data_IF_869622725902
#
_entry.id   IF_869622725902
#
_cell.length_a   1.000
_cell.length_b   1.000
_cell.length_c   1.000
_cell.angle_alpha   90.00
_cell.angle_beta   90.00
_cell.angle_gamma   90.00
#
_symmetry.space_group_name_H-M   'P 1'
#
loop_
_entity.id
_entity.type
_entity.pdbx_description
1 polymer ?
2 polymer ?
3 non-polymer ?
4 non-polymer ?
5 non-polymer ?
6 water ?
#
# COMPACT_ATOMS: atom_id res chain seq x y z
N UNK A 5 21.84 -23.62 -2.11
CA UNK A 5 21.67 -22.36 -2.82
C UNK A 5 22.77 -21.32 -2.51
N UNK A 6 23.33 -20.71 -3.56
CA UNK A 6 24.37 -19.68 -3.42
C UNK A 6 23.77 -18.38 -2.89
N UNK A 7 24.59 -17.59 -2.19
CA UNK A 7 24.10 -16.42 -1.45
C UNK A 7 24.64 -15.05 -1.92
N UNK A 8 25.47 -15.02 -2.98
CA UNK A 8 25.96 -13.77 -3.58
C UNK A 8 24.96 -13.09 -4.53
N UNK A 9 23.82 -13.72 -4.80
CA UNK A 9 22.78 -13.19 -5.69
C UNK A 9 21.74 -12.49 -4.84
N UNK A 10 21.32 -11.29 -5.24
CA UNK A 10 20.17 -10.63 -4.58
C UNK A 10 18.87 -11.40 -4.85
N UNK A 11 17.87 -11.19 -4.01
CA UNK A 11 16.60 -11.90 -4.13
C UNK A 11 15.67 -11.04 -4.93
N UNK A 12 15.45 -11.37 -6.22
CA UNK A 12 14.62 -10.49 -7.06
C UNK A 12 13.15 -10.50 -6.69
N UNK A 13 12.50 -9.36 -6.90
CA UNK A 13 11.06 -9.26 -6.72
C UNK A 13 10.40 -9.55 -8.07
N UNK A 14 9.17 -10.05 -8.00
CA UNK A 14 8.35 -10.23 -9.20
C UNK A 14 8.17 -8.91 -9.96
N UNK A 15 7.98 -7.82 -9.22
CA UNK A 15 7.82 -6.50 -9.81
C UNK A 15 8.87 -5.51 -9.33
N UNK A 16 9.18 -4.53 -10.16
CA UNK A 16 9.88 -3.31 -9.72
C UNK A 16 8.85 -2.35 -9.13
N UNK A 17 9.19 -1.77 -7.98
CA UNK A 17 8.30 -0.88 -7.26
C UNK A 17 8.91 0.49 -7.14
N UNK A 18 8.05 1.50 -7.08
CA UNK A 18 8.44 2.88 -6.89
C UNK A 18 7.82 3.40 -5.61
N UNK A 19 8.66 4.01 -4.78
CA UNK A 19 8.22 4.68 -3.56
C UNK A 19 8.12 6.18 -3.82
N UNK A 20 6.96 6.72 -3.46
CA UNK A 20 6.65 8.13 -3.59
C UNK A 20 6.40 8.77 -2.22
N UNK A 21 6.70 10.06 -2.13
CA UNK A 21 6.43 10.88 -0.96
C UNK A 21 5.56 12.05 -1.39
N UNK A 22 4.65 12.44 -0.51
CA UNK A 22 3.78 13.59 -0.70
C UNK A 22 3.88 14.46 0.54
N UNK A 23 4.00 15.78 0.34
CA UNK A 23 3.81 16.75 1.40
C UNK A 23 3.28 17.98 0.72
N UNK A 24 2.31 18.65 1.33
CA UNK A 24 1.58 19.75 0.68
C UNK A 24 2.33 21.09 0.86
N UNK A 25 3.59 21.12 0.43
CA UNK A 25 4.46 22.28 0.68
C UNK A 25 5.14 22.86 -0.56
N UNK A 26 4.77 22.38 -1.75
CA UNK A 26 5.37 22.88 -2.98
C UNK A 26 4.39 23.59 -3.92
N UNK A 27 3.17 23.08 -4.04
CA UNK A 27 2.19 23.61 -5.00
C UNK A 27 0.77 23.60 -4.47
N UNK A 28 -0.03 24.53 -4.96
CA UNK A 28 -1.47 24.51 -4.73
C UNK A 28 -2.20 23.46 -5.59
N UNK A 29 -1.53 22.87 -6.57
CA UNK A 29 -2.08 21.73 -7.31
C UNK A 29 -1.57 20.45 -6.66
N UNK A 30 -2.48 19.50 -6.43
CA UNK A 30 -2.15 18.30 -5.63
C UNK A 30 -0.94 17.56 -6.23
N UNK A 31 -1.04 17.23 -7.53
CA UNK A 31 -0.06 16.36 -8.20
C UNK A 31 1.41 16.87 -8.14
N UNK A 32 1.60 18.19 -8.10
CA UNK A 32 2.94 18.78 -8.10
C UNK A 32 3.65 18.67 -6.74
N UNK A 33 2.95 18.16 -5.72
CA UNK A 33 3.54 17.86 -4.43
C UNK A 33 4.09 16.44 -4.32
N UNK A 34 3.88 15.61 -5.34
CA UNK A 34 4.43 14.25 -5.33
C UNK A 34 5.92 14.25 -5.67
N UNK A 35 6.71 13.48 -4.93
CA UNK A 35 8.14 13.26 -5.18
C UNK A 35 8.37 11.76 -5.34
N UNK A 36 9.03 11.36 -6.42
CA UNK A 36 9.54 9.99 -6.51
C UNK A 36 10.77 9.90 -5.61
N UNK A 37 10.78 8.98 -4.66
CA UNK A 37 11.91 8.83 -3.77
C UNK A 37 12.91 7.88 -4.42
N UNK A 38 12.47 6.67 -4.75
CA UNK A 38 13.35 5.64 -5.31
C UNK A 38 12.58 4.50 -5.96
N UNK A 39 13.31 3.64 -6.67
CA UNK A 39 12.76 2.41 -7.22
C UNK A 39 13.63 1.26 -6.75
N UNK A 40 13.03 0.07 -6.64
CA UNK A 40 13.80 -1.14 -6.28
C UNK A 40 13.12 -2.37 -6.86
N UNK A 41 13.91 -3.45 -7.05
CA UNK A 41 13.35 -4.68 -7.55
C UNK A 41 13.98 -5.92 -6.94
N UNK A 42 14.52 -5.78 -5.73
CA UNK A 42 15.04 -6.90 -4.96
C UNK A 42 14.63 -6.68 -3.52
N UNK A 43 14.68 -7.76 -2.76
CA UNK A 43 14.37 -7.69 -1.32
C UNK A 43 15.43 -6.84 -0.59
N UNK A 44 16.70 -7.06 -0.91
CA UNK A 44 17.80 -6.34 -0.26
C UNK A 44 17.70 -4.84 -0.48
N UNK A 45 17.33 -4.45 -1.71
CA UNK A 45 17.20 -3.04 -2.02
C UNK A 45 15.98 -2.38 -1.36
N UNK A 46 14.90 -3.15 -1.25
CA UNK A 46 13.74 -2.74 -0.46
C UNK A 46 14.19 -2.36 0.95
N UNK A 47 14.88 -3.28 1.63
CA UNK A 47 15.29 -3.02 3.02
C UNK A 47 16.26 -1.83 3.15
N UNK A 48 17.19 -1.69 2.20
CA UNK A 48 18.12 -0.54 2.20
C UNK A 48 17.34 0.77 2.19
N UNK A 49 16.29 0.80 1.37
CA UNK A 49 15.44 1.99 1.27
C UNK A 49 14.63 2.16 2.52
N UNK A 50 13.94 1.11 2.93
CA UNK A 50 13.10 1.17 4.13
C UNK A 50 13.89 1.62 5.35
N UNK A 51 15.12 1.12 5.47
CA UNK A 51 15.98 1.49 6.60
C UNK A 51 16.49 2.94 6.58
N UNK A 52 16.47 3.57 5.41
CA UNK A 52 16.96 4.94 5.23
C UNK A 52 15.90 6.00 5.55
N UNK A 53 14.62 5.65 5.52
CA UNK A 53 13.53 6.65 5.51
C UNK A 53 12.77 6.66 6.83
N UNK A 54 12.09 7.77 7.09
CA UNK A 54 11.33 7.92 8.31
C UNK A 54 10.19 6.90 8.42
N UNK A 55 9.95 6.43 9.64
CA UNK A 55 8.71 5.76 9.96
C UNK A 55 7.55 6.70 9.67
N UNK A 56 6.46 6.13 9.18
CA UNK A 56 5.23 6.88 8.92
C UNK A 56 4.77 7.68 10.13
N UNK A 57 4.87 7.05 11.31
CA UNK A 57 4.51 7.73 12.57
C UNK A 57 5.35 8.98 12.89
N UNK A 58 6.53 9.13 12.28
CA UNK A 58 7.41 10.29 12.51
C UNK A 58 7.25 11.37 11.44
N UNK A 59 6.37 11.16 10.46
CA UNK A 59 6.12 12.18 9.44
C UNK A 59 5.18 13.25 9.98
N UNK A 60 5.30 14.45 9.42
CA UNK A 60 4.39 15.54 9.75
C UNK A 60 3.01 15.23 9.23
N UNK A 61 1.96 15.57 10.01
CA UNK A 61 0.60 15.41 9.50
C UNK A 61 0.41 16.11 8.15
N UNK A 62 -0.24 15.43 7.23
CA UNK A 62 -0.41 15.88 5.85
C UNK A 62 0.49 15.21 4.84
N UNK A 63 1.39 14.32 5.30
CA UNK A 63 2.32 13.62 4.40
C UNK A 63 1.77 12.25 4.02
N UNK A 64 2.19 11.76 2.84
CA UNK A 64 1.89 10.39 2.41
C UNK A 64 3.16 9.70 1.96
N UNK A 65 3.21 8.38 2.19
CA UNK A 65 3.99 7.48 1.33
C UNK A 65 3.06 6.68 0.42
N UNK A 66 3.52 6.39 -0.80
CA UNK A 66 2.84 5.50 -1.72
C UNK A 66 3.86 4.54 -2.34
N UNK A 67 3.55 3.24 -2.33
CA UNK A 67 4.37 2.26 -3.04
C UNK A 67 3.54 1.68 -4.16
N UNK A 68 3.96 1.95 -5.41
CA UNK A 68 3.24 1.50 -6.59
C UNK A 68 4.17 0.75 -7.55
N UNK A 69 3.58 -0.22 -8.26
CA UNK A 69 4.30 -0.91 -9.32
C UNK A 69 4.86 0.12 -10.29
N UNK A 70 6.10 -0.08 -10.72
CA UNK A 70 6.73 0.91 -11.58
C UNK A 70 5.91 0.95 -12.87
N UNK A 71 5.59 2.16 -13.32
CA UNK A 71 4.67 2.36 -14.43
C UNK A 71 3.27 2.82 -14.07
N UNK A 72 2.91 2.67 -12.79
CA UNK A 72 1.61 3.13 -12.29
C UNK A 72 1.86 4.35 -11.40
N UNK A 73 1.37 5.50 -11.80
CA UNK A 73 1.47 6.70 -10.98
C UNK A 73 0.51 6.57 -9.82
N UNK A 74 0.88 7.08 -8.62
CA UNK A 74 0.05 6.91 -7.43
C UNK A 74 -1.13 7.88 -7.36
N UNK A 75 -1.96 7.86 -8.40
CA UNK A 75 -3.08 8.78 -8.52
C UNK A 75 -4.22 8.15 -9.31
N UNK A 76 -5.43 8.63 -9.02
CA UNK A 76 -6.67 8.10 -9.58
C UNK A 76 -6.63 8.05 -11.11
N UNK A 77 -5.99 9.07 -11.68
CA UNK A 77 -5.99 9.32 -13.12
C UNK A 77 -5.18 8.33 -13.93
N UNK A 78 -4.29 7.57 -13.30
CA UNK A 78 -3.54 6.55 -14.03
C UNK A 78 -4.50 5.56 -14.69
N UNK A 79 -4.14 5.13 -15.90
CA UNK A 79 -4.91 4.12 -16.63
C UNK A 79 -5.24 2.92 -15.75
N UNK A 80 -4.30 2.50 -14.91
CA UNK A 80 -4.50 1.31 -14.08
C UNK A 80 -5.25 1.55 -12.76
N UNK A 81 -5.51 2.81 -12.43
CA UNK A 81 -6.28 3.17 -11.23
C UNK A 81 -7.67 3.73 -11.51
N UNK A 82 -7.92 4.30 -12.69
CA UNK A 82 -9.17 5.04 -12.89
C UNK A 82 -10.45 4.20 -12.78
N UNK A 83 -10.39 2.92 -13.13
CA UNK A 83 -11.52 2.00 -12.98
C UNK A 83 -11.44 1.20 -11.67
N UNK A 84 -10.48 1.56 -10.83
CA UNK A 84 -10.09 0.77 -9.68
C UNK A 84 -10.65 1.35 -8.41
N UNK A 85 -10.01 0.99 -7.30
CA UNK A 85 -10.47 1.37 -5.99
C UNK A 85 -9.51 0.89 -4.93
N UNK A 86 -9.87 1.09 -3.67
CA UNK A 86 -9.01 0.75 -2.55
C UNK A 86 -9.71 0.02 -1.40
N UNK A 87 -9.00 -0.92 -0.78
CA UNK A 87 -9.37 -1.40 0.55
C UNK A 87 -8.80 -0.40 1.56
N UNK A 88 -9.63 0.13 2.45
CA UNK A 88 -9.22 1.20 3.33
C UNK A 88 -9.16 0.76 4.81
N UNK A 89 -8.03 1.03 5.44
CA UNK A 89 -7.83 0.81 6.88
C UNK A 89 -7.84 2.20 7.50
N UNK A 90 -8.81 2.48 8.38
CA UNK A 90 -8.91 3.78 9.04
C UNK A 90 -8.42 3.56 10.47
N UNK A 91 -7.53 4.43 10.91
CA UNK A 91 -6.90 4.31 12.22
C UNK A 91 -7.38 5.47 13.08
N UNK A 92 -7.59 5.21 14.36
CA UNK A 92 -7.87 6.32 15.27
C UNK A 92 -6.55 7.01 15.65
N UNK A 93 -6.64 8.14 16.35
CA UNK A 93 -5.44 8.92 16.68
C UNK A 93 -4.40 8.15 17.48
N UNK A 94 -4.87 7.32 18.41
CA UNK A 94 -3.99 6.55 19.29
C UNK A 94 -3.24 5.43 18.53
N UNK A 95 -3.86 4.94 17.46
CA UNK A 95 -3.25 3.93 16.60
C UNK A 95 -2.05 4.43 15.79
N UNK A 96 -1.84 5.74 15.71
CA UNK A 96 -0.57 6.21 15.15
C UNK A 96 0.61 5.58 15.87
N UNK A 97 0.52 5.47 17.19
CA UNK A 97 1.55 4.88 18.02
C UNK A 97 1.52 3.35 17.99
N UNK A 98 0.33 2.76 18.14
CA UNK A 98 0.25 1.31 18.34
C UNK A 98 0.32 0.49 17.07
N UNK A 99 -0.26 0.97 15.98
CA UNK A 99 -0.49 0.15 14.80
C UNK A 99 0.01 0.71 13.46
N UNK A 100 0.21 2.03 13.34
CA UNK A 100 0.47 2.60 12.00
C UNK A 100 1.70 1.99 11.34
N UNK A 101 2.82 1.99 12.04
CA UNK A 101 4.07 1.53 11.42
C UNK A 101 4.04 0.04 11.14
N UNK A 102 3.54 -0.76 12.08
CA UNK A 102 3.49 -2.22 11.86
C UNK A 102 2.51 -2.56 10.72
N UNK A 103 1.36 -1.89 10.65
CA UNK A 103 0.40 -2.12 9.55
C UNK A 103 0.98 -1.69 8.20
N UNK A 104 1.66 -0.55 8.17
CA UNK A 104 2.30 -0.10 6.92
C UNK A 104 3.39 -1.07 6.45
N UNK A 105 4.26 -1.49 7.37
CA UNK A 105 5.29 -2.46 6.99
C UNK A 105 4.67 -3.77 6.49
N UNK A 106 3.65 -4.28 7.17
CA UNK A 106 2.98 -5.48 6.71
C UNK A 106 2.37 -5.28 5.30
N UNK A 107 1.83 -4.11 5.06
CA UNK A 107 1.31 -3.77 3.74
C UNK A 107 2.40 -3.83 2.66
N UNK A 108 3.55 -3.23 2.95
CA UNK A 108 4.71 -3.24 2.04
C UNK A 108 5.12 -4.67 1.75
N UNK A 109 5.18 -5.49 2.80
CA UNK A 109 5.58 -6.89 2.61
C UNK A 109 4.58 -7.68 1.79
N UNK A 110 3.29 -7.43 2.01
CA UNK A 110 2.23 -8.03 1.21
C UNK A 110 2.43 -7.76 -0.26
N UNK A 111 2.68 -6.48 -0.56
CA UNK A 111 2.89 -6.07 -1.94
C UNK A 111 4.12 -6.73 -2.60
N UNK A 112 5.30 -6.51 -2.02
CA UNK A 112 6.57 -6.91 -2.67
C UNK A 112 6.69 -8.43 -2.74
N UNK A 113 6.06 -9.13 -1.78
CA UNK A 113 6.07 -10.59 -1.73
C UNK A 113 5.03 -11.29 -2.62
N UNK A 114 4.19 -10.51 -3.34
CA UNK A 114 3.13 -11.05 -4.22
C UNK A 114 2.22 -12.00 -3.45
N UNK A 115 1.60 -11.44 -2.40
CA UNK A 115 0.91 -12.24 -1.40
C UNK A 115 -0.55 -12.56 -1.74
N UNK A 116 -1.02 -12.16 -2.92
CA UNK A 116 -2.42 -12.27 -3.30
C UNK A 116 -2.69 -13.36 -4.34
N UNK A 117 -1.74 -14.31 -4.42
CA UNK A 117 -1.83 -15.51 -5.28
C UNK A 117 -2.36 -15.22 -6.70
N UNK A 118 -3.48 -15.79 -7.11
CA UNK A 118 -3.98 -15.62 -8.49
C UNK A 118 -4.35 -14.18 -8.83
N UNK A 119 -4.51 -13.33 -7.81
CA UNK A 119 -5.00 -11.95 -8.02
C UNK A 119 -3.95 -10.86 -7.77
N UNK A 120 -2.68 -11.25 -7.63
CA UNK A 120 -1.60 -10.29 -7.41
C UNK A 120 -1.50 -9.24 -8.51
N UNK A 121 -1.83 -9.62 -9.76
CA UNK A 121 -1.81 -8.64 -10.86
C UNK A 121 -2.86 -7.54 -10.75
N UNK A 122 -3.94 -7.76 -10.00
CA UNK A 122 -4.91 -6.69 -9.76
C UNK A 122 -4.43 -5.63 -8.76
N UNK A 123 -3.38 -5.93 -8.00
CA UNK A 123 -2.82 -4.95 -7.05
C UNK A 123 -2.01 -3.89 -7.79
N UNK A 124 -2.33 -2.62 -7.54
CA UNK A 124 -1.56 -1.50 -8.12
C UNK A 124 -0.51 -0.95 -7.17
N UNK A 125 -0.88 -0.79 -5.90
CA UNK A 125 0.00 -0.20 -4.95
C UNK A 125 -0.71 0.01 -3.63
N UNK A 126 -0.05 0.75 -2.75
CA UNK A 126 -0.58 1.09 -1.43
C UNK A 126 -0.20 2.49 -1.04
N UNK A 127 -1.05 3.09 -0.21
CA UNK A 127 -0.86 4.47 0.25
C UNK A 127 -1.07 4.54 1.76
N UNK A 128 -0.17 5.26 2.43
CA UNK A 128 -0.40 5.64 3.83
C UNK A 128 -0.53 7.15 3.89
N UNK A 129 -1.60 7.61 4.52
CA UNK A 129 -1.85 9.04 4.75
C UNK A 129 -1.68 9.28 6.26
N UNK A 130 -0.72 10.12 6.61
CA UNK A 130 -0.56 10.57 7.99
C UNK A 130 -1.40 11.85 8.12
N UNK A 131 -2.39 11.81 9.01
CA UNK A 131 -3.38 12.88 9.10
C UNK A 131 -3.76 13.11 10.55
N UNK A 132 -3.90 14.38 10.89
CA UNK A 132 -4.28 14.78 12.25
C UNK A 132 -5.63 14.20 12.71
N UNK A 133 -6.59 14.06 11.80
CA UNK A 133 -7.91 13.47 12.10
C UNK A 133 -7.89 11.95 12.28
N UNK A 134 -6.84 11.28 11.82
CA UNK A 134 -6.79 9.82 11.82
C UNK A 134 -6.04 9.36 10.57
N UNK A 135 -5.09 8.46 10.76
CA UNK A 135 -4.27 7.99 9.67
C UNK A 135 -5.06 6.97 8.83
N UNK A 136 -4.65 6.79 7.58
CA UNK A 136 -5.27 5.81 6.70
C UNK A 136 -4.18 5.02 6.00
N UNK A 137 -4.45 3.74 5.81
CA UNK A 137 -3.63 2.88 4.91
C UNK A 137 -4.59 2.26 3.93
N UNK A 138 -4.17 2.12 2.68
CA UNK A 138 -5.00 1.48 1.68
C UNK A 138 -4.19 0.70 0.67
N UNK A 139 -4.76 -0.41 0.22
CA UNK A 139 -4.29 -1.12 -0.98
C UNK A 139 -5.21 -0.76 -2.15
N UNK A 140 -4.58 -0.34 -3.25
CA UNK A 140 -5.28 0.10 -4.45
C UNK A 140 -5.23 -1.07 -5.44
N UNK A 141 -6.37 -1.35 -6.04
CA UNK A 141 -6.48 -2.40 -7.06
C UNK A 141 -7.07 -1.81 -8.34
N UNK A 142 -6.88 -2.52 -9.43
CA UNK A 142 -7.08 -1.95 -10.77
C UNK A 142 -8.53 -1.88 -11.30
N UNK A 143 -9.42 -2.73 -10.79
CA UNK A 143 -10.78 -2.87 -11.34
C UNK A 143 -11.78 -3.10 -10.22
N UNK A 144 -12.56 -2.07 -9.91
CA UNK A 144 -13.54 -2.12 -8.80
C UNK A 144 -14.73 -3.06 -9.05
N UNK A 145 -14.94 -3.48 -10.30
CA UNK A 145 -16.04 -4.39 -10.64
C UNK A 145 -15.68 -5.87 -10.58
N UNK A 146 -14.39 -6.22 -10.43
CA UNK A 146 -14.01 -7.63 -10.29
C UNK A 146 -14.22 -8.08 -8.85
N UNK A 147 -15.46 -8.48 -8.56
CA UNK A 147 -15.86 -8.87 -7.21
C UNK A 147 -14.95 -9.98 -6.63
N UNK A 148 -14.67 -10.98 -7.44
CA UNK A 148 -13.85 -12.12 -6.99
C UNK A 148 -12.45 -11.68 -6.59
N UNK A 149 -11.76 -10.94 -7.47
CA UNK A 149 -10.39 -10.49 -7.22
C UNK A 149 -10.34 -9.52 -6.05
N UNK A 150 -11.27 -8.56 -6.02
CA UNK A 150 -11.29 -7.54 -4.99
C UNK A 150 -11.53 -8.15 -3.61
N UNK A 151 -12.53 -9.02 -3.52
CA UNK A 151 -12.86 -9.67 -2.25
C UNK A 151 -11.71 -10.53 -1.76
N UNK A 152 -11.06 -11.25 -2.69
CA UNK A 152 -9.92 -12.12 -2.32
C UNK A 152 -8.77 -11.29 -1.74
N UNK A 153 -8.45 -10.19 -2.41
CA UNK A 153 -7.38 -9.29 -1.97
C UNK A 153 -7.69 -8.75 -0.56
N UNK A 154 -8.93 -8.35 -0.33
CA UNK A 154 -9.34 -7.83 0.97
C UNK A 154 -9.17 -8.84 2.07
N UNK A 155 -9.55 -10.09 1.77
CA UNK A 155 -9.47 -11.15 2.77
C UNK A 155 -8.02 -11.51 3.11
N UNK A 156 -7.15 -11.51 2.11
CA UNK A 156 -5.72 -11.71 2.32
C UNK A 156 -5.19 -10.60 3.22
N UNK A 157 -5.53 -9.37 2.88
CA UNK A 157 -5.01 -8.22 3.61
C UNK A 157 -5.42 -8.22 5.08
N UNK A 158 -6.69 -8.55 5.32
CA UNK A 158 -7.24 -8.56 6.66
C UNK A 158 -6.52 -9.64 7.46
N UNK A 159 -6.33 -10.80 6.83
CA UNK A 159 -5.60 -11.89 7.49
C UNK A 159 -4.14 -11.50 7.79
N UNK A 160 -3.46 -10.84 6.84
CA UNK A 160 -2.06 -10.44 7.04
C UNK A 160 -1.88 -9.35 8.11
N UNK A 161 -2.85 -8.44 8.21
CA UNK A 161 -2.87 -7.46 9.31
C UNK A 161 -3.28 -8.03 10.66
N UNK A 162 -3.80 -9.25 10.68
CA UNK A 162 -4.27 -9.89 11.90
C UNK A 162 -5.54 -9.27 12.46
N UNK A 163 -6.40 -8.70 11.62
CA UNK A 163 -7.64 -8.08 12.10
C UNK A 163 -8.67 -9.17 12.39
N UNK A 164 -9.35 -9.10 13.57
CA UNK A 164 -10.32 -10.16 13.89
C UNK A 164 -11.61 -10.07 13.06
N UNK A 165 -12.40 -11.17 13.00
CA UNK A 165 -13.59 -11.18 12.15
C UNK A 165 -14.60 -10.04 12.38
N UNK A 166 -14.70 -9.55 13.61
CA UNK A 166 -15.65 -8.46 13.92
C UNK A 166 -15.18 -7.06 13.46
N UNK A 167 -13.91 -6.91 13.05
CA UNK A 167 -13.45 -5.65 12.43
C UNK A 167 -13.73 -5.76 10.93
N UNK A 168 -14.64 -4.95 10.42
CA UNK A 168 -15.01 -4.99 9.02
C UNK A 168 -14.23 -3.89 8.32
N UNK A 169 -13.69 -4.19 7.13
CA UNK A 169 -13.05 -3.17 6.31
C UNK A 169 -13.82 -3.05 5.01
N UNK A 170 -13.74 -1.87 4.39
CA UNK A 170 -14.48 -1.55 3.21
C UNK A 170 -13.61 -1.22 2.00
N UNK A 171 -14.19 -1.47 0.83
CA UNK A 171 -13.56 -1.16 -0.45
C UNK A 171 -14.39 -0.08 -1.13
N UNK A 172 -13.72 0.99 -1.57
CA UNK A 172 -14.38 2.09 -2.30
C UNK A 172 -13.76 2.27 -3.66
N UNK A 173 -14.59 2.52 -4.68
CA UNK A 173 -14.06 2.83 -6.01
C UNK A 173 -13.48 4.25 -5.98
N UNK A 174 -12.44 4.46 -6.77
CA UNK A 174 -11.81 5.77 -6.85
C UNK A 174 -12.81 6.77 -7.47
N UNK A 175 -13.59 6.31 -8.44
CA UNK A 175 -14.62 7.16 -9.08
C UNK A 175 -15.59 7.69 -8.04
N UNK A 176 -16.02 6.83 -7.10
CA UNK A 176 -16.84 7.29 -5.97
C UNK A 176 -16.09 8.18 -4.98
N UNK A 177 -14.87 7.80 -4.59
CA UNK A 177 -14.04 8.64 -3.72
C UNK A 177 -13.87 10.07 -4.28
N UNK A 178 -13.60 10.16 -5.58
CA UNK A 178 -13.34 11.45 -6.25
C UNK A 178 -14.57 12.33 -6.46
N UNK A 179 -15.77 11.79 -6.31
CA UNK A 179 -17.00 12.55 -6.51
C UNK A 179 -17.55 13.05 -5.16
N UNK A 180 -18.08 14.26 -5.17
CA UNK A 180 -18.63 14.90 -3.97
C UNK A 180 -20.12 14.60 -3.84
N UNK A 185 -18.59 8.55 1.16
CA UNK A 185 -18.37 7.57 0.09
C UNK A 185 -18.86 6.20 0.52
N UNK A 186 -19.53 5.49 -0.39
CA UNK A 186 -20.08 4.17 -0.10
C UNK A 186 -19.02 3.08 -0.30
N UNK A 187 -19.19 1.97 0.42
CA UNK A 187 -18.39 0.76 0.17
C UNK A 187 -19.05 -0.06 -0.93
N UNK A 188 -18.26 -0.52 -1.91
CA UNK A 188 -18.71 -1.49 -2.90
C UNK A 188 -18.69 -2.89 -2.32
N UNK A 189 -17.71 -3.17 -1.47
CA UNK A 189 -17.54 -4.45 -0.81
C UNK A 189 -17.08 -4.24 0.61
N UNK A 190 -17.36 -5.23 1.45
CA UNK A 190 -16.78 -5.31 2.78
C UNK A 190 -16.29 -6.73 3.02
N UNK A 191 -15.27 -6.86 3.88
CA UNK A 191 -14.81 -8.16 4.40
C UNK A 191 -14.45 -8.02 5.88
C UNK B 1 6.63 -17.81 -11.60
N UNK B 2 5.68 -17.28 -10.80
CA UNK B 2 5.78 -16.02 -10.12
C UNK B 2 6.72 -16.11 -8.93
N UNK B 3 7.36 -14.99 -8.60
CA UNK B 3 8.29 -14.93 -7.48
C UNK B 3 7.51 -14.46 -6.26
N UNK B 4 7.36 -15.35 -5.28
CA UNK B 4 6.59 -15.09 -4.08
C UNK B 4 7.55 -15.19 -2.90
N UNK B 5 7.38 -14.31 -1.91
CA UNK B 5 8.08 -14.41 -0.63
C UNK B 5 7.07 -14.38 0.49
N UNK B 6 7.21 -15.32 1.42
CA UNK B 6 6.45 -15.26 2.67
C UNK B 6 6.95 -14.10 3.49
N UNK B 7 6.14 -13.71 4.47
CA UNK B 7 6.54 -12.76 5.47
C UNK B 7 7.90 -13.11 6.15
N UNK B 8 8.11 -14.36 6.62
CA UNK B 8 9.33 -14.84 7.26
C UNK B 8 10.52 -14.61 6.33
N UNK B 9 10.41 -15.00 5.12
CA UNK B 9 11.49 -14.86 4.14
C UNK B 9 11.94 -13.41 4.00
N UNK B 10 10.96 -12.50 3.89
CA UNK B 10 11.27 -11.08 3.76
C UNK B 10 11.96 -10.53 4.98
N UNK B 11 11.48 -10.87 6.18
CA UNK B 11 12.13 -10.38 7.39
C UNK B 11 13.54 -10.94 7.61
N UNK B 12 13.82 -12.24 7.33
CA UNK B 12 15.14 -12.86 7.44
C UNK B 12 16.10 -12.08 6.57
N UNK B 13 15.69 -11.62 5.45
CA UNK B 13 16.59 -10.90 4.55
C UNK B 13 16.86 -9.43 4.88
N UNK B 14 16.23 -8.91 5.93
CA UNK B 14 16.61 -7.62 6.46
C UNK B 14 18.02 -7.75 7.07
N UNK B 15 18.51 -9.00 7.52
X LIG C 1 -6.27 12.44 0.54
X LIG C 1 -4.87 12.92 0.73
X LIG C 1 -6.54 11.06 -0.03
X LIG C 1 -7.15 12.48 1.89
X LIG C 1 -7.09 13.48 -0.40
X LIG C 1 -7.29 13.53 3.12
X LIG C 1 -6.15 14.52 3.13
X LIG C 1 -7.46 12.70 4.36
X LIG C 1 -8.72 14.21 2.81
X LIG C 1 -10.04 13.45 2.18
X LIG C 1 -9.65 12.05 1.73
X LIG C 1 -11.02 13.42 3.35
X LIG C 1 -10.43 14.33 0.99
X LIG C 1 -7.13 14.87 -0.17
X LIG C 1 -7.34 15.60 -1.49
X LIG C 1 -6.15 15.48 -2.27
X LIG C 1 -8.44 15.05 -2.39
X LIG C 1 -9.75 15.46 -2.00
X LIG C 1 -8.01 15.60 -3.73
X LIG C 1 -8.33 16.99 -3.86
X LIG C 1 -6.49 15.40 -3.64
X LIG C 1 -6.14 14.09 -4.24
X LIG C 1 -5.88 12.96 -3.34
X LIG C 1 -5.61 11.98 -4.39
X LIG C 1 -5.30 10.61 -3.89
X LIG C 1 -5.71 12.45 -5.63
X LIG C 1 -5.54 11.84 -6.95
X LIG C 1 -5.24 10.62 -7.10
X LIG C 1 -5.72 12.67 -8.00
X LIG C 1 -6.05 13.97 -7.85
X LIG C 1 -6.23 14.71 -8.98
X LIG C 1 -6.22 14.60 -6.66
X LIG C 1 -6.07 13.86 -5.54
X LIG D 1 -11.71 0.37 9.31
X LIG D 1 -12.68 -0.45 8.62
X LIG D 1 -10.50 -0.47 9.74
X LIG D 1 -10.03 -0.07 11.03
X LIG D 1 -8.76 -0.66 11.34
X LIG D 1 -8.76 -1.17 12.77
X LIG D 1 -7.46 -1.14 13.36
X LIG E 1 2.48 -9.38 -15.27
X LIG E 1 3.83 -9.35 -15.72
X LIG E 1 2.18 -8.30 -14.22
X LIG E 1 3.25 -7.97 -13.33
X LIG E 1 4.06 -9.01 -12.79
X LIG E 1 5.51 -8.76 -13.19
X LIG E 1 6.04 -9.70 -14.14
X LIG F 1 -0.59 8.53 19.94
X LIG F 1 -1.13 8.00 18.74
X LIG F 1 -0.40 10.04 19.84
X LIG F 1 0.40 10.42 20.96
X LIG F 1 0.31 10.49 18.55
X LIG F 1 -0.41 11.60 17.98
#
# INVERSE_FOLDING_TARGET
MVANPEHYIKHPLQNRWALWFFKNDKSKTWQANLRLISKFDTVEDFWALYNHIQLSSNLMPGCDYSLFKDGIEPMWEDEKNKRGGRWLITLNKQQRRSDLDRFWLETLLCLIGESFDDYSDDVCGAVVNVRAKGDKIAIWTTECENREAVTHIGRVYKERLGLPPKIVIGYQSHADTATKSGSTTKNRFVV
XRIIYSRLQLLLLKX
MGP PA O1A O2A O3A O5' PB O1B O2B O3B PC O1C O2C O3C C5' C4' O4' C3' O3' C2' O2' C1' N9 C8 N7 CM7 C5 C6 O6 N1 C2 N2 N3 C4
PEG C1 O1 C2 O2 C3 C4 O4
PEG C1 O1 C2 O2 C3 C4 O4
GOL C1 O1 C2 O2 C3 O3
#
